data_IF_353474498033
#
_entry.id   IF_353474498033
#
_cell.length_a   1.000
_cell.length_b   1.000
_cell.length_c   1.000
_cell.angle_alpha   90.00
_cell.angle_beta   90.00
_cell.angle_gamma   90.00
#
_symmetry.space_group_name_H-M   'P 1'
#
loop_
_entity.id
_entity.type
_entity.pdbx_description
1 polymer ?
#
# COMPACT_ATOMS: atom_id res chain seq x y z
N UNK A 1 -23.08 22.33 20.01
CA UNK A 1 -21.58 22.87 20.20
C UNK A 1 -20.70 21.70 19.85
N UNK A 2 -19.88 22.03 18.69
CA UNK A 2 -18.95 21.26 18.14
C UNK A 2 -17.72 21.06 18.64
N UNK A 3 -17.13 20.01 19.36
CA UNK A 3 -16.39 19.51 20.29
C UNK A 3 -15.66 19.23 19.17
N UNK A 4 -14.47 21.02 19.38
CA UNK A 4 -13.16 20.84 18.51
C UNK A 4 -12.17 19.62 19.06
N UNK A 5 -12.04 18.79 18.35
CA UNK A 5 -11.03 17.81 18.53
C UNK A 5 -9.82 18.59 18.50
N UNK A 6 -9.56 18.86 19.70
CA UNK A 6 -7.82 20.04 19.45
C UNK A 6 -6.70 18.49 19.26
N UNK A 7 -6.87 17.82 18.25
CA UNK A 7 -5.59 16.95 18.01
C UNK A 7 -4.28 18.05 18.13
N UNK A 8 -3.83 18.17 18.82
CA UNK A 8 -2.72 18.79 18.88
C UNK A 8 -1.52 18.44 20.25
N UNK A 9 -0.72 18.00 19.62
CA UNK A 9 -0.44 17.84 18.37
C UNK A 9 -1.15 16.94 17.73
N UNK A 10 -0.12 17.04 16.31
CA UNK A 10 -0.50 16.10 14.93
C UNK A 10 0.07 13.97 15.56
N UNK A 11 -0.66 13.54 15.02
CA UNK A 11 -0.43 12.21 15.57
C UNK A 11 0.55 11.66 14.43
N UNK A 12 1.88 11.34 14.93
CA UNK A 12 2.70 11.16 13.50
C UNK A 12 3.06 9.52 13.61
N UNK A 13 2.24 8.43 12.80
CA UNK A 13 2.89 7.17 12.24
C UNK A 13 3.82 6.72 11.43
N UNK A 14 4.95 6.44 12.40
CA UNK A 14 6.14 6.29 11.73
C UNK A 14 6.38 4.85 10.62
N UNK A 15 6.93 4.23 9.92
CA UNK A 15 6.96 2.84 8.88
C UNK A 15 8.18 2.21 9.63
N UNK A 16 7.15 1.18 8.97
CA UNK A 16 7.98 -0.21 9.92
C UNK A 16 9.43 -0.16 9.09
N UNK A 17 10.62 0.57 9.55
CA UNK A 17 11.35 -0.11 8.51
C UNK A 17 11.95 -1.57 8.54
N UNK A 18 11.71 -2.63 9.98
CA UNK A 18 11.91 -3.54 10.08
C UNK A 18 10.99 -4.53 8.83
N UNK A 19 9.89 -4.35 8.70
CA UNK A 19 8.40 -5.17 7.98
C UNK A 19 9.10 -4.80 6.65
N UNK A 20 9.20 -3.62 6.44
CA UNK A 20 9.45 -3.12 4.78
C UNK A 20 10.99 -3.77 4.49
N UNK A 21 12.20 -4.30 5.56
CA UNK A 21 13.38 -4.50 5.12
C UNK A 21 13.23 -5.95 4.98
N UNK A 22 12.16 -6.85 5.55
CA UNK A 22 12.15 -8.11 5.42
C UNK A 22 11.00 -8.07 3.98
N UNK A 23 10.82 -7.59 3.88
CA UNK A 23 10.14 -7.54 2.24
C UNK A 23 10.74 -7.61 1.01
N UNK A 24 11.89 -6.42 1.11
CA UNK A 24 12.72 -5.97 0.31
C UNK A 24 13.68 -7.47 0.35
N UNK A 25 14.28 -7.66 1.38
CA UNK A 25 14.84 -9.21 1.45
C UNK A 25 14.39 -10.24 0.71
N UNK A 26 13.04 -10.57 0.96
CA UNK A 26 12.01 -11.58 0.49
C UNK A 26 12.53 -11.31 -1.60
N UNK A 27 11.90 -10.30 -1.51
CA UNK A 27 11.85 -9.87 -3.08
C UNK A 27 13.71 -10.00 -3.99
N UNK A 28 14.21 -10.11 -2.68
CA UNK A 28 16.06 -10.11 -3.51
C UNK A 28 15.82 -11.70 -3.77
N UNK A 29 15.56 -12.04 -3.04
CA UNK A 29 15.53 -13.85 -2.50
C UNK A 29 14.76 -14.30 -4.04
N UNK A 30 13.55 -13.52 -4.31
CA UNK A 30 13.07 -13.94 -5.42
C UNK A 30 13.74 -13.97 -6.93
N UNK A 31 14.71 -12.63 -6.83
CA UNK A 31 15.36 -12.34 -8.24
C UNK A 31 16.31 -13.25 -8.32
N UNK A 32 16.78 -13.80 -6.84
CA UNK A 32 17.74 -14.77 -7.29
C UNK A 32 17.63 -15.98 -7.48
N UNK A 33 15.94 -16.73 -7.25
CA UNK A 33 15.17 -17.62 -7.59
C UNK A 33 15.27 -17.47 -9.12
N UNK A 34 14.99 -15.96 -9.60
CA UNK A 34 14.55 -16.13 -11.08
C UNK A 34 15.90 -16.12 -12.00
N UNK A 35 17.10 -15.61 -11.58
CA UNK A 35 18.43 -15.78 -12.06
C UNK A 35 18.28 -17.45 -12.27
N UNK A 36 18.18 -18.53 -11.35
CA UNK A 36 18.28 -19.56 -10.82
C UNK A 36 17.50 -20.54 -11.76
N UNK A 37 16.17 -19.99 -12.24
CA UNK A 37 15.36 -20.56 -13.26
C UNK A 37 15.83 -20.25 -14.83
N UNK A 38 16.61 -19.31 -15.00
CA UNK A 38 17.12 -18.98 -16.45
C UNK A 38 18.26 -19.40 -16.42
N UNK A 39 19.00 -19.73 -15.90
CA UNK A 39 20.47 -20.91 -15.86
C UNK A 39 20.08 -22.20 -15.83
N UNK A 40 19.25 -22.57 -15.32
CA UNK A 40 18.65 -23.88 -15.26
C UNK A 40 17.65 -24.63 -15.63
N UNK A 41 17.15 -24.15 -17.08
CA UNK A 41 15.58 -23.92 -17.75
C UNK A 41 15.32 -25.35 -17.71
N UNK A 42 16.29 -26.74 -17.51
CA UNK A 42 15.57 -28.22 -17.41
C UNK A 42 15.17 -28.55 -16.00
N UNK A 43 15.07 -27.39 -15.33
CA UNK A 43 14.07 -28.14 -14.07
C UNK A 43 12.94 -28.13 -13.99
N UNK A 44 12.02 -29.03 -13.67
CA UNK A 44 10.97 -29.76 -13.20
C UNK A 44 10.30 -29.92 -12.22
N UNK A 45 9.33 -28.24 -12.54
CA UNK A 45 8.60 -27.58 -11.78
C UNK A 45 7.31 -28.24 -11.68
N UNK A 46 6.91 -29.12 -12.62
CA UNK A 46 5.51 -29.80 -13.12
C UNK A 46 5.45 -30.92 -13.30
N UNK A 47 5.35 -31.89 -12.16
CA UNK A 47 5.74 -33.24 -13.22
C UNK A 47 6.84 -33.56 -13.79
N UNK A 48 6.70 -34.76 -14.65
CA UNK A 48 8.15 -35.93 -14.97
C UNK A 48 8.97 -34.82 -16.15
N UNK A 49 8.08 -33.82 -16.50
CA UNK A 49 8.46 -33.31 -17.43
C UNK A 49 9.15 -31.78 -17.62
N UNK A 50 10.49 -31.23 -18.37
CA UNK A 50 11.03 -30.36 -17.97
C UNK A 50 10.57 -29.18 -19.17
N UNK A 51 9.72 -28.32 -18.50
CA UNK A 51 9.15 -27.11 -19.22
C UNK A 51 10.23 -26.31 -19.46
N UNK A 52 11.44 -25.73 -20.54
CA UNK A 52 13.01 -24.77 -20.33
C UNK A 52 12.14 -23.68 -20.72
N UNK A 53 11.46 -23.60 -21.94
CA UNK A 53 11.13 -22.11 -22.23
C UNK A 53 9.94 -21.75 -21.03
N UNK A 54 9.08 -22.27 -20.39
CA UNK A 54 8.10 -21.50 -19.42
C UNK A 54 9.06 -21.58 -18.29
N UNK A 55 9.96 -22.53 -17.40
CA UNK A 55 11.05 -22.15 -16.27
C UNK A 55 11.50 -20.27 -16.95
N UNK A 56 12.06 -20.44 -17.96
CA UNK A 56 13.04 -19.13 -18.62
C UNK A 56 11.56 -18.02 -18.79
N UNK A 57 11.00 -18.10 -19.02
CA UNK A 57 10.02 -16.49 -18.61
C UNK A 57 9.73 -16.44 -17.55
N UNK A 58 9.22 -17.67 -16.73
CA UNK A 58 9.00 -17.42 -15.37
C UNK A 58 10.09 -16.58 -14.44
N UNK A 59 11.26 -17.12 -14.84
CA UNK A 59 12.96 -16.36 -14.27
C UNK A 59 12.83 -15.12 -15.03
N UNK A 60 12.49 -13.95 -16.12
CA UNK A 60 12.33 -13.40 -16.61
C UNK A 60 11.47 -12.26 -16.02
N UNK A 61 10.33 -13.25 -15.64
CA UNK A 61 9.29 -12.26 -15.12
C UNK A 61 9.45 -12.33 -13.72
N UNK A 62 9.88 -13.11 -12.77
CA UNK A 62 10.39 -12.79 -11.39
C UNK A 62 11.43 -11.87 -11.42
N UNK A 63 12.57 -11.57 -12.12
CA UNK A 63 13.33 -10.77 -11.73
C UNK A 63 12.75 -9.55 -12.22
N UNK A 64 11.70 -9.55 -13.42
CA UNK A 64 11.55 -8.11 -13.45
C UNK A 64 10.50 -7.23 -12.15
N UNK A 65 9.45 -8.28 -11.78
CA UNK A 65 8.84 -7.84 -11.36
C UNK A 65 9.09 -7.98 -9.74
N UNK A 66 9.97 -8.42 -8.98
CA UNK A 66 10.78 -8.60 -8.08
C UNK A 66 11.76 -7.65 -7.58
N UNK A 67 12.28 -7.33 -8.86
CA UNK A 67 13.56 -6.32 -8.74
C UNK A 67 12.67 -5.08 -9.07
N UNK A 68 12.02 -5.09 -9.65
CA UNK A 68 11.10 -3.52 -9.65
C UNK A 68 10.37 -3.15 -7.84
N UNK A 69 9.80 -4.40 -7.36
CA UNK A 69 9.49 -4.22 -5.73
C UNK A 69 10.42 -3.86 -5.20
N UNK A 70 11.68 -4.79 -5.56
CA UNK A 70 12.96 -4.30 -4.06
C UNK A 70 13.70 -2.67 -4.33
N UNK A 71 13.20 -2.37 -5.37
CA UNK A 71 13.87 -0.80 -6.10
C UNK A 71 13.23 0.22 -5.16
N UNK A 72 11.84 -0.25 -5.27
CA UNK A 72 10.57 0.68 -4.59
C UNK A 72 10.62 0.72 -3.05
N UNK A 73 11.10 -0.45 -2.61
CA UNK A 73 10.98 -0.67 -1.12
C UNK A 73 12.53 -0.12 -0.48
N UNK A 74 13.37 -0.36 -1.41
CA UNK A 74 14.64 0.14 -1.10
C UNK A 74 14.32 1.75 -0.95
N UNK A 75 14.10 2.36 -2.13
CA UNK A 75 13.54 4.04 -1.55
C UNK A 75 12.93 4.34 -0.46
N UNK A 76 11.42 3.84 -0.95
CA UNK A 76 11.18 3.89 0.98
C UNK A 76 11.72 3.75 2.05
N UNK A 77 12.66 2.35 2.34
CA UNK A 77 13.55 2.28 3.43
C UNK A 77 14.60 3.55 3.77
N UNK A 78 14.63 4.66 2.86
CA UNK A 78 15.48 6.05 2.98
C UNK A 78 14.69 7.02 3.42
N UNK A 79 13.13 7.05 3.28
CA UNK A 79 12.44 8.10 3.84
C UNK A 79 12.06 8.22 5.02
N UNK A 80 12.31 9.10 5.62
CA UNK A 80 12.42 9.82 6.42
C UNK A 80 11.30 10.43 7.22
N UNK A 81 9.98 10.62 5.94
CA UNK A 81 8.89 10.94 6.85
C UNK A 81 8.17 9.94 7.08
N UNK A 82 7.00 10.47 8.55
CA UNK A 82 6.44 9.28 9.13
C UNK A 82 5.58 8.52 7.61
N UNK A 83 4.28 7.44 8.10
CA UNK A 83 3.55 6.61 7.08
C UNK A 83 2.75 7.39 6.94
N UNK A 84 1.77 8.12 8.19
CA UNK A 84 0.56 8.26 8.30
C UNK A 84 0.71 9.31 9.38
N UNK A 85 0.00 10.69 8.99
CA UNK A 85 0.09 11.54 9.82
C UNK A 85 -1.39 12.26 10.07
N UNK A 86 -1.94 12.13 11.16
CA UNK A 86 -3.30 12.64 11.77
C UNK A 86 -3.33 13.56 12.41
N UNK A 87 -4.46 14.73 12.08
CA UNK A 87 -4.30 16.33 12.72
C UNK A 87 -5.26 16.43 11.93
N UNK A 88 -5.55 18.00 12.64
CA UNK A 88 -6.55 18.61 12.78
C UNK A 88 -7.77 18.97 11.03
N UNK A 89 -6.73 18.54 9.88
CA UNK A 89 -6.91 19.06 8.62
C UNK A 89 -7.59 17.57 8.16
N UNK A 90 -6.88 16.73 8.59
CA UNK A 90 -7.01 15.26 8.04
C UNK A 90 -5.82 14.35 8.24
N UNK A 91 -6.25 13.79 7.24
CA UNK A 91 -5.26 12.44 7.02
C UNK A 91 -4.32 12.59 6.17
N UNK A 92 -3.12 12.37 6.23
CA UNK A 92 -1.97 12.73 5.27
C UNK A 92 -1.11 11.23 4.76
N UNK A 93 -1.47 10.73 4.22
CA UNK A 93 -1.03 9.30 3.71
C UNK A 93 0.40 9.22 2.76
N UNK A 94 1.08 8.69 3.90
CA UNK A 94 2.49 8.36 3.33
C UNK A 94 2.85 6.86 3.07
N UNK A 95 2.13 5.79 3.41
CA UNK A 95 2.24 4.80 3.91
C UNK A 95 2.53 3.72 2.78
N UNK A 96 2.60 3.78 1.34
CA UNK A 96 2.68 2.81 -0.14
C UNK A 96 3.24 4.05 -0.71
N UNK A 97 3.59 3.58 -1.87
CA UNK A 97 3.71 3.53 -3.26
C UNK A 97 2.74 4.46 -4.12
N UNK A 98 1.63 4.18 -3.77
CA UNK A 98 0.46 4.69 -4.07
C UNK A 98 -0.34 5.72 -3.00
N UNK A 99 0.41 6.27 -2.73
CA UNK A 99 0.01 7.98 -1.45
C UNK A 99 -0.96 8.52 -2.15
N UNK A 100 -2.20 9.06 -1.47
CA UNK A 100 -2.99 10.36 -2.14
C UNK A 100 -2.77 11.61 -1.37
N UNK A 101 -1.56 11.61 -0.24
CA UNK A 101 -1.11 12.49 0.63
C UNK A 101 -2.39 13.19 1.23
N UNK A 102 -2.60 14.43 1.28
CA UNK A 102 -3.57 14.87 2.32
C UNK A 102 -5.14 14.71 2.18
N UNK A 103 -5.91 13.53 2.68
CA UNK A 103 -7.40 13.45 2.88
C UNK A 103 -8.05 14.33 3.85
N UNK A 104 -8.72 15.49 3.60
CA UNK A 104 -9.32 16.60 4.61
C UNK A 104 -10.56 15.35 5.15
N UNK A 105 -10.74 15.78 6.49
CA UNK A 105 -11.63 15.25 7.16
C UNK A 105 -13.61 15.65 6.47
N UNK A 106 -13.07 17.04 5.90
CA UNK A 106 -14.46 17.39 4.96
C UNK A 106 -14.71 16.37 3.68
N UNK A 107 -13.50 15.70 3.41
CA UNK A 107 -13.78 15.02 2.05
C UNK A 107 -14.10 13.50 2.34
N UNK A 108 -14.09 13.40 3.76
CA UNK A 108 -14.48 11.44 4.11
C UNK A 108 -15.92 11.49 4.21
N UNK A 109 -16.71 10.76 3.62
CA UNK A 109 -18.18 10.21 3.97
C UNK A 109 -18.06 8.95 5.01
N UNK A 110 -17.26 8.14 5.08
CA UNK A 110 -17.35 7.26 5.74
C UNK A 110 -15.69 6.11 5.95
N UNK A 111 -15.84 5.58 6.74
CA UNK A 111 -14.56 5.02 7.09
C UNK A 111 -15.03 2.60 6.89
N UNK A 112 -14.46 2.18 6.28
CA UNK A 112 -14.56 0.48 6.79
C UNK A 112 -13.56 -0.21 6.16
N UNK A 113 -13.63 -1.17 6.89
CA UNK A 113 -12.59 -2.19 6.34
C UNK A 113 -13.04 -3.72 5.58
N UNK A 114 -11.94 -3.70 3.98
CA UNK A 114 -12.53 -4.60 3.77
C UNK A 114 -11.30 -5.73 3.67
N UNK A 115 -11.02 -6.87 3.51
CA UNK A 115 -10.44 -7.98 3.71
C UNK A 115 -9.84 -8.92 2.95
N UNK A 116 -8.98 -8.69 1.72
CA UNK A 116 -8.43 -9.41 0.64
C UNK A 116 -7.42 -10.69 0.91
N UNK A 117 -8.08 -11.61 0.82
CA UNK A 117 -7.17 -12.63 1.73
C UNK A 117 -7.01 -12.80 2.91
N UNK A 118 -5.73 -12.60 3.28
CA UNK A 118 -5.32 -12.66 4.86
C UNK A 118 -4.87 -10.91 5.12
N UNK A 119 -4.90 -9.77 4.01
CA UNK A 119 -4.53 -8.58 4.02
C UNK A 119 -6.08 -8.23 4.39
N UNK A 120 -5.89 -6.63 5.80
CA UNK A 120 -6.93 -6.15 5.80
C UNK A 120 -6.32 -4.81 5.45
N UNK A 121 -7.59 -4.05 4.59
CA UNK A 121 -7.68 -2.63 3.95
C UNK A 121 -8.73 -2.17 4.70
N UNK A 122 -7.89 -0.62 4.85
CA UNK A 122 -8.63 0.44 5.38
C UNK A 122 -9.56 0.97 4.31
N UNK A 123 -10.91 1.54 3.61
CA UNK A 123 -11.35 2.12 2.42
C UNK A 123 -11.82 3.45 3.27
N UNK A 124 -11.67 4.41 2.53
CA UNK A 124 -11.99 5.89 2.85
C UNK A 124 -12.57 6.32 1.94
N UNK A 125 -13.89 5.93 2.17
CA UNK A 125 -15.15 6.77 1.23
C UNK A 125 -14.57 8.24 0.98
N UNK A 126 -14.75 8.69 -0.13
CA UNK A 126 -15.05 10.11 -0.19
C UNK A 126 -15.85 10.57 -1.07
N UNK A 127 -16.18 11.79 -0.62
CA UNK A 127 -17.04 12.75 -1.97
C UNK A 127 -16.85 12.90 -3.08
N UNK A 128 -15.48 13.11 -3.27
CA UNK A 128 -14.86 13.39 -4.77
C UNK A 128 -13.90 12.73 -5.38
N UNK A 129 -14.49 11.62 -5.88
CA UNK A 129 -13.40 10.27 -6.04
C UNK A 129 -12.55 10.51 -7.13
N UNK A 130 -13.24 11.31 -7.55
CA UNK A 130 -12.79 11.71 -9.45
C UNK A 130 -11.04 12.70 -9.11
N UNK A 131 -11.21 13.47 -8.36
CA UNK A 131 -10.59 14.48 -7.86
C UNK A 131 -9.03 13.60 -7.38
N UNK A 132 -9.19 12.07 -6.48
CA UNK A 132 -8.19 11.46 -5.92
C UNK A 132 -7.52 10.53 -7.25
N UNK A 133 -8.27 10.12 -7.82
CA UNK A 133 -7.92 9.48 -9.34
C UNK A 133 -7.11 10.15 -9.96
N UNK A 134 -7.37 11.76 -10.25
CA UNK A 134 -6.66 12.78 -11.25
C UNK A 134 -5.53 13.23 -10.31
N UNK A 135 -5.05 13.12 -8.90
CA UNK A 135 -3.77 13.21 -8.28
C UNK A 135 -2.76 12.62 -8.63
N UNK A 136 -3.29 11.64 -8.92
CA UNK A 136 -2.49 10.24 -9.49
C UNK A 136 -1.53 10.55 -11.00
N UNK A 137 -0.19 11.58 -11.05
CA UNK A 137 0.42 11.31 -11.65
C UNK A 137 1.07 10.72 -12.55
N UNK A 138 0.77 9.42 -12.37
CA UNK A 138 1.28 7.82 -13.09
C UNK A 138 0.22 7.11 -13.48
N UNK A 139 0.11 6.99 -15.26
CA UNK A 139 -1.13 6.25 -15.36
C UNK A 139 -1.04 5.11 -15.14
N UNK A 140 -0.71 4.40 -14.64
CA UNK A 140 -0.54 3.12 -14.19
C UNK A 140 -1.23 2.88 -12.31
N UNK A 141 -1.34 4.06 -11.97
CA UNK A 141 -1.51 4.67 -10.69
C UNK A 141 -2.98 4.81 -10.48
N UNK A 142 -2.83 6.11 -11.81
CA UNK A 142 -4.94 6.54 -11.73
C UNK A 142 -5.47 5.07 -12.61
N UNK A 143 -4.92 4.14 -13.06
CA UNK A 143 -5.30 3.04 -13.57
C UNK A 143 -5.77 1.87 -12.21
N UNK A 144 -4.84 1.90 -11.45
CA UNK A 144 -5.18 1.25 -9.84
C UNK A 144 -5.87 2.06 -9.28
N UNK A 145 -5.86 2.88 -9.51
CA UNK A 145 -7.12 4.12 -8.47
C UNK A 145 -8.73 3.90 -8.90
N UNK A 146 -8.82 4.14 -10.34
CA UNK A 146 -9.91 4.04 -11.39
C UNK A 146 -10.44 2.50 -10.44
N UNK A 147 -9.97 1.49 -10.77
CA UNK A 147 -10.67 -0.05 -10.24
C UNK A 147 -10.55 -0.44 -8.61
N UNK A 148 -9.74 0.71 -8.20
CA UNK A 148 -10.39 0.53 -6.71
C UNK A 148 -11.88 1.11 -5.93
N UNK A 149 -12.05 1.68 -7.46
CA UNK A 149 -13.15 3.22 -7.43
C UNK A 149 -14.19 2.22 -7.58
N UNK A 150 -13.96 1.20 -8.98
CA UNK A 150 -15.10 0.64 -9.53
C UNK A 150 -15.31 -0.81 -8.51
N UNK A 151 -14.23 -1.17 -7.79
CA UNK A 151 -14.52 -2.31 -6.83
C UNK A 151 -15.37 -2.16 -5.49
N UNK A 152 -14.79 -1.03 -5.00
CA UNK A 152 -14.73 -0.76 -3.45
C UNK A 152 -15.36 0.62 -3.49
N UNK A 153 -15.88 1.54 -4.49
CA UNK A 153 -16.80 2.56 -4.49
C UNK A 153 -15.99 4.14 -3.66
N UNK A 154 -14.58 3.68 -3.42
CA UNK A 154 -13.63 4.87 -3.28
C UNK A 154 -12.20 4.31 -3.75
N UNK A 155 -11.08 5.46 -4.75
CA UNK A 155 -10.29 4.82 -5.41
C UNK A 155 -8.89 5.22 -3.41
N UNK A 156 -9.26 5.47 -2.84
CA UNK A 156 -8.83 5.68 -1.56
C UNK A 156 -8.27 4.27 -0.45
N UNK A 157 -7.05 3.94 -0.06
CA UNK A 157 -6.90 2.74 0.64
C UNK A 157 -5.78 2.99 1.56
N UNK A 158 -6.01 2.66 2.92
CA UNK A 158 -5.05 3.16 3.59
C UNK A 158 -4.83 1.62 4.48
N UNK A 159 -2.93 1.22 4.75
CA UNK A 159 -2.85 -0.08 4.53
C UNK A 159 -1.86 -0.14 5.97
N UNK A 160 -1.95 -1.03 7.42
CA UNK A 160 -0.89 -0.89 8.23
C UNK A 160 0.37 -1.78 8.00
N UNK A 161 0.33 -2.00 7.12
CA UNK A 161 1.15 -3.25 6.37
C UNK A 161 2.83 -2.49 6.76
N UNK A 162 2.81 -1.48 6.71
CA UNK A 162 4.23 -1.06 6.21
C UNK A 162 4.15 0.04 7.58
N UNK A 163 3.18 0.03 8.32
CA UNK A 163 3.03 0.91 9.50
C UNK A 163 4.06 0.24 10.77
N UNK A 164 4.32 1.22 11.87
CA UNK A 164 4.51 0.80 13.28
C UNK A 164 3.60 0.93 13.79
N UNK A 165 1.93 0.47 13.38
CA UNK A 165 1.13 0.46 14.41
C UNK A 165 0.10 -0.98 13.71
N UNK A 166 -0.76 -0.86 15.27
CA UNK A 166 -2.05 -1.83 14.66
C UNK A 166 -2.61 -1.58 13.76
N UNK A 167 -3.49 -2.37 12.91
CA UNK A 167 -4.55 -2.41 12.01
C UNK A 167 -5.74 -1.92 13.00
N UNK A 168 -6.01 -2.66 13.98
CA UNK A 168 -7.38 -2.13 14.97
C UNK A 168 -7.38 -1.05 15.75
N UNK A 169 -6.21 -1.04 15.91
CA UNK A 169 -6.22 0.66 16.78
C UNK A 169 -5.81 1.50 15.54
N UNK A 170 -5.54 1.53 14.30
CA UNK A 170 -5.11 2.85 13.31
C UNK A 170 -6.73 2.73 13.11
N UNK A 171 -7.64 1.58 12.64
CA UNK A 171 -9.15 2.16 12.41
C UNK A 171 -9.96 2.32 13.50
N UNK A 172 -9.79 2.37 14.66
CA UNK A 172 -10.36 2.89 15.57
C UNK A 172 -10.05 4.53 15.68
N UNK A 173 -8.90 4.96 15.31
CA UNK A 173 -8.22 6.32 15.56
C UNK A 173 -8.84 7.11 14.03
N UNK A 174 -8.92 6.39 13.29
CA UNK A 174 -9.05 7.24 12.06
C UNK A 174 -10.68 7.36 12.36
N UNK A 175 -11.32 6.49 12.00
CA UNK A 175 -12.95 6.42 12.87
C UNK A 175 -13.36 7.80 13.83
N UNK A 176 -12.81 7.41 14.86
CA UNK A 176 -13.00 8.32 15.76
C UNK A 176 -12.32 10.39 15.75
N UNK A 177 -11.64 10.52 14.92
CA UNK A 177 -11.14 11.47 14.92
C UNK A 177 -12.16 11.94 13.21
N UNK A 178 -12.47 10.67 12.31
CA UNK A 178 -13.30 11.43 11.68
C UNK A 178 -14.97 11.97 11.94
N UNK A 179 -15.37 11.36 12.84
CA UNK A 179 -16.73 11.49 13.51
C UNK A 179 -16.54 12.48 14.62
N UNK A 180 -15.45 12.96 15.02
CA UNK A 180 -15.06 13.95 16.12
C UNK A 180 -14.98 15.47 15.02
N UNK A 181 -14.63 15.39 13.74
CA UNK A 181 -14.32 15.97 12.77
C UNK A 181 -15.79 17.17 11.92
N UNK A 182 -16.79 16.23 11.96
CA UNK A 182 -18.11 16.31 11.63
C UNK A 182 -19.18 16.89 12.86
#
# INVERSE_FOLDING_TARGET
MANNLQLSPPIEIPLSKKKMLLMAVGSVAFVAAGFWFITHPGIRLFGNKPYPVFTTIIGYAAIAFFGFCAFCLGKKLFDTKPGLVVNEEGVTDNCSGFSFGLIPWADMEDIYVIEIGRQKLIMVLVNNPDEYINRQTNALMKKLAAMNYRSYKTPVSITANTLQYDFEELYVLLRTCMEGAK
#
